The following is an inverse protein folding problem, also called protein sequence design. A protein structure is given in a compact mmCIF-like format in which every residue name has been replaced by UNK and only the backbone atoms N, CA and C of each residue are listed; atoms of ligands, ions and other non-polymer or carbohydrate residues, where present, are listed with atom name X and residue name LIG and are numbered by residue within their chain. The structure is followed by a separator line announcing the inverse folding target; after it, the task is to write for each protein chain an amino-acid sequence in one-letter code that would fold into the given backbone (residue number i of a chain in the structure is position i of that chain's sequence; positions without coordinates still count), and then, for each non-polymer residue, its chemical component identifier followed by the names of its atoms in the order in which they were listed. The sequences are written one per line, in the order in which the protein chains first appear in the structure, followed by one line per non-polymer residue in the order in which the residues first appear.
data_IF_172520385515
#
_entry.id   IF_172520385515
#
_cell.length_a   1.000
_cell.length_b   1.000
_cell.length_c   1.000
_cell.angle_alpha   90.00
_cell.angle_beta   90.00
_cell.angle_gamma   90.00
#
_symmetry.space_group_name_H-M   'P 1'
#
loop_
_entity.id
_entity.type
_entity.pdbx_description
1 polymer ?
#
# COMPACT_ATOMS: atom_id res chain seq x y z
N UNK A 1 12.38 25.79 6.60
CA UNK A 1 11.21 25.22 7.09
C UNK A 1 11.89 23.89 6.05
N UNK A 2 12.01 22.80 7.16
CA UNK A 2 11.54 21.28 7.11
C UNK A 2 10.84 20.30 6.78
N UNK A 3 10.72 19.79 5.13
CA UNK A 3 10.27 18.41 4.82
C UNK A 3 9.90 17.54 5.86
N UNK A 4 8.83 16.89 6.41
CA UNK A 4 9.14 15.60 7.21
C UNK A 4 9.50 14.43 6.04
N UNK A 5 10.53 13.80 6.97
CA UNK A 5 10.67 12.29 6.03
C UNK A 5 9.54 11.44 6.20
N UNK A 6 9.74 10.46 4.89
CA UNK A 6 8.81 10.18 4.69
C UNK A 6 8.38 9.24 5.96
N UNK A 7 8.98 8.53 6.40
CA UNK A 7 9.24 7.98 7.54
C UNK A 7 8.02 8.10 8.40
N UNK A 8 8.26 9.68 8.70
CA UNK A 8 7.45 10.12 9.62
C UNK A 8 6.16 10.29 9.07
N UNK A 9 5.98 10.27 7.78
CA UNK A 9 4.45 10.54 7.29
C UNK A 9 3.91 9.51 7.42
N UNK A 10 4.48 8.11 7.05
CA UNK A 10 3.77 7.08 7.32
C UNK A 10 3.60 6.73 9.12
N UNK A 11 4.41 7.12 9.97
CA UNK A 11 4.07 7.24 11.16
C UNK A 11 3.17 7.64 11.55
N UNK A 12 2.73 8.68 10.89
CA UNK A 12 1.45 9.94 11.36
C UNK A 12 0.21 9.49 10.60
N UNK A 13 0.16 8.83 9.65
CA UNK A 13 -0.98 8.37 8.97
C UNK A 13 -0.98 7.16 9.71
N UNK A 14 -0.25 6.29 9.94
CA UNK A 14 -0.72 4.89 10.84
C UNK A 14 -1.42 5.37 11.80
N UNK A 15 -0.57 5.98 12.98
CA UNK A 15 -1.21 6.35 14.09
C UNK A 15 -2.86 7.07 13.96
N UNK A 16 -2.67 7.35 13.13
CA UNK A 16 -4.23 8.33 13.03
C UNK A 16 -4.78 7.29 12.56
N UNK A 17 -5.02 6.25 11.70
CA UNK A 17 -5.72 4.76 11.59
C UNK A 17 -5.93 4.31 12.51
N UNK A 18 -5.21 4.35 13.91
CA UNK A 18 -5.04 2.86 14.77
C UNK A 18 -6.46 3.09 15.13
N UNK A 19 -7.44 4.05 16.07
CA UNK A 19 -8.75 3.49 15.83
C UNK A 19 -9.87 2.97 14.82
N UNK A 20 -9.40 3.61 13.85
CA UNK A 20 -10.04 2.78 12.40
C UNK A 20 -9.73 0.82 12.63
N UNK A 21 -8.56 1.22 12.08
CA UNK A 21 -8.06 -0.30 11.98
C UNK A 21 -8.43 -1.20 12.80
N UNK A 22 -7.72 -0.92 14.28
CA UNK A 22 -9.02 -1.87 15.40
C UNK A 22 -10.29 -2.30 15.00
N UNK A 23 -11.05 -1.53 14.70
CA UNK A 23 -12.65 -1.23 14.53
C UNK A 23 -12.87 -2.06 13.33
N UNK A 24 -11.87 -2.18 12.51
CA UNK A 24 -11.92 -2.66 10.68
C UNK A 24 -11.37 -4.17 11.20
N UNK A 25 -10.39 -4.62 12.05
CA UNK A 25 -10.11 -5.72 12.67
C UNK A 25 -11.03 -6.71 13.54
N UNK A 26 -11.41 -5.73 14.04
CA UNK A 26 -12.55 -6.26 15.10
C UNK A 26 -13.99 -6.94 13.93
N UNK A 27 -13.94 -6.37 13.05
CA UNK A 27 -15.34 -6.60 11.49
C UNK A 27 -14.82 -7.61 10.92
N UNK A 28 -13.37 -8.09 10.76
CA UNK A 28 -13.12 -8.99 9.94
C UNK A 28 -12.70 -8.42 8.47
N UNK A 29 -12.44 -7.20 8.54
CA UNK A 29 -12.04 -6.32 7.39
C UNK A 29 -10.50 -6.09 7.41
N UNK A 30 -10.07 -6.84 6.70
CA UNK A 30 -8.09 -6.80 5.87
C UNK A 30 -7.84 -5.80 4.51
N UNK A 31 -8.70 -5.06 4.08
CA UNK A 31 -8.76 -4.31 3.18
C UNK A 31 -8.62 -2.99 3.03
N UNK A 32 -8.05 -2.49 2.91
CA UNK A 32 -8.20 -1.01 3.50
C UNK A 32 -7.04 0.07 3.04
N UNK A 33 -7.07 1.23 2.87
CA UNK A 33 -6.04 2.14 2.82
C UNK A 33 -5.08 2.32 3.84
N UNK A 34 -4.09 2.51 3.78
CA UNK A 34 -3.22 3.12 4.94
C UNK A 34 -2.17 4.20 4.77
N UNK A 35 -1.96 4.37 3.43
CA UNK A 35 -1.32 5.95 3.12
C UNK A 35 -2.21 6.45 1.84
N UNK A 36 -2.70 7.60 1.92
CA UNK A 36 -2.98 8.64 0.67
C UNK A 36 -2.26 10.13 0.82
N UNK A 37 -1.07 9.59 -0.09
CA UNK A 37 -0.34 11.08 -0.05
C UNK A 37 -1.12 12.46 -0.26
N UNK A 38 -2.18 12.17 -1.44
CA UNK A 38 -2.48 13.11 -1.67
C UNK A 38 -3.65 14.41 -0.66
N UNK A 39 -3.84 13.44 0.74
CA UNK A 39 -3.86 14.50 1.63
C UNK A 39 -3.12 14.46 3.08
N UNK A 40 -1.53 13.59 2.78
CA UNK A 40 -0.94 13.14 3.74
C UNK A 40 0.68 13.61 3.34
N UNK A 41 0.63 15.06 2.49
CA UNK A 41 1.66 15.79 2.22
C UNK A 41 2.80 14.61 1.79
N UNK A 42 2.57 13.24 0.74
CA UNK A 42 3.45 13.03 0.07
C UNK A 42 2.13 12.88 -1.62
N UNK A 43 1.61 13.40 -2.30
CA UNK A 43 1.27 13.34 -3.41
C UNK A 43 1.45 12.58 -4.44
N UNK A 44 0.70 11.67 -5.03
CA UNK A 44 0.89 10.72 -5.95
C UNK A 44 1.52 9.36 -5.60
N UNK A 45 1.39 9.08 -3.90
CA UNK A 45 1.89 7.97 -3.18
C UNK A 45 0.41 7.15 -2.50
N UNK A 46 0.32 6.24 -2.43
CA UNK A 46 -0.73 5.31 -2.06
C UNK A 46 0.03 4.22 -1.81
N UNK A 47 -1.10 3.30 -0.84
CA UNK A 47 -0.38 2.43 0.16
C UNK A 47 -1.89 1.53 0.78
N UNK A 48 -1.68 0.89 0.04
CA UNK A 48 -3.09 -0.15 0.34
C UNK A 48 -3.21 -1.94 0.99
N UNK A 49 -3.57 -2.15 2.03
CA UNK A 49 -3.27 -3.36 2.09
C UNK A 49 -4.89 -4.56 1.59
N UNK A 50 -4.50 -5.94 0.95
CA UNK A 50 -5.47 -6.60 0.35
C UNK A 50 -5.32 -7.85 0.88
N UNK A 51 -5.55 -8.06 2.39
CA UNK A 51 -5.13 -9.57 3.11
C UNK A 51 -3.61 -9.68 3.53
N UNK A 52 -2.96 -10.32 2.36
CA UNK A 52 -1.48 -10.55 2.89
C UNK A 52 -0.81 -9.65 2.18
N UNK A 53 -1.15 -8.49 0.94
CA UNK A 53 -0.47 -8.07 0.03
C UNK A 53 -0.54 -6.38 0.58
N UNK A 54 0.63 -6.16 0.55
CA UNK A 54 1.29 -4.52 0.60
C UNK A 54 0.83 -3.76 -0.78
N UNK A 55 0.47 -3.31 -1.23
CA UNK A 55 0.11 -2.79 -2.54
C UNK A 55 0.77 -0.93 -2.44
N UNK A 56 1.88 -0.96 -3.02
CA UNK A 56 2.72 0.43 -3.24
C UNK A 56 2.47 1.02 -4.21
N UNK A 57 1.80 2.16 -4.72
CA UNK A 57 1.63 2.54 -6.02
C UNK A 57 1.91 4.28 -5.96
N UNK A 58 2.67 4.80 -7.40
CA UNK A 58 2.88 6.17 -7.65
C UNK A 58 2.19 6.29 -8.88
N UNK A 59 1.66 7.70 -8.56
CA UNK A 59 0.91 8.11 -9.95
C UNK A 59 1.71 9.25 -10.75
N UNK A 60 2.62 9.75 -9.84
CA UNK A 60 3.63 11.52 -10.15
C UNK A 60 4.44 11.23 -10.65
N UNK A 61 5.15 10.54 -10.03
CA UNK A 61 6.96 10.06 -9.81
C UNK A 61 7.29 8.78 -9.37
N UNK A 62 8.31 8.02 -9.98
CA UNK A 62 8.39 6.71 -9.66
C UNK A 62 9.36 6.89 -7.86
N UNK A 63 9.14 6.39 -7.17
CA UNK A 63 9.93 6.31 -6.11
C UNK A 63 11.20 5.66 -6.37
N UNK A 64 11.98 6.50 -5.61
CA UNK A 64 13.41 6.20 -5.30
C UNK A 64 13.88 4.35 -4.34
N UNK A 65 14.46 3.82 -4.50
CA UNK A 65 15.00 2.65 -4.05
C UNK A 65 15.42 2.95 -2.26
N UNK A 66 15.40 4.08 -2.46
CA UNK A 66 15.77 4.33 -0.59
C UNK A 66 14.28 4.62 -0.30
N UNK A 67 13.67 5.23 -1.03
CA UNK A 67 11.58 5.35 -0.26
C UNK A 67 11.23 3.95 -0.19
N UNK A 68 11.23 3.12 -1.04
CA UNK A 68 10.89 1.92 -1.34
C UNK A 68 11.03 0.61 -0.10
N UNK A 69 12.32 1.05 -0.14
CA UNK A 69 13.25 0.42 1.43
C UNK A 69 12.31 0.84 2.67
N UNK A 70 12.15 2.23 2.42
CA UNK A 70 11.51 2.38 3.48
C UNK A 70 10.16 2.40 3.94
N UNK A 71 9.38 2.33 3.22
CA UNK A 71 8.17 2.40 2.94
C UNK A 71 8.17 0.31 3.67
N UNK A 72 8.71 -0.53 2.80
CA UNK A 72 8.21 -1.58 2.78
C UNK A 72 9.21 -2.16 4.84
N UNK A 73 10.42 -1.64 5.25
CA UNK A 73 10.42 -1.70 6.50
C UNK A 73 9.37 -1.18 7.49
N UNK A 74 9.12 0.00 7.40
CA UNK A 74 7.78 0.69 8.19
C UNK A 74 6.58 -0.47 8.51
N UNK A 75 6.06 -0.74 7.10
CA UNK A 75 5.09 -1.79 7.27
C UNK A 75 5.42 -3.19 7.95
N UNK A 76 6.69 -4.02 7.32
CA UNK A 76 7.08 -4.55 7.98
C UNK A 76 6.54 -5.21 9.40
N UNK A 77 7.55 -4.06 10.37
CA UNK A 77 7.69 -3.78 11.76
C UNK A 77 6.01 -3.78 11.95
N UNK A 78 4.68 -2.47 11.61
CA UNK A 78 3.85 -2.66 12.03
C UNK A 78 2.75 -3.11 11.60
N UNK A 79 2.70 -4.23 10.60
CA UNK A 79 2.15 -4.88 9.86
C UNK A 79 2.68 -6.61 9.29
N UNK A 80 3.53 -7.16 10.42
CA UNK A 80 4.10 -8.12 9.53
C UNK A 80 3.68 -8.99 9.17
N UNK A 81 4.07 -9.79 8.27
CA UNK A 81 3.39 -11.01 7.35
C UNK A 81 3.12 -10.50 5.92
N UNK A 82 3.42 -9.18 5.59
CA UNK A 82 2.35 -8.49 4.54
C UNK A 82 3.55 -8.74 3.05
N UNK A 83 2.83 -9.46 1.99
CA UNK A 83 3.73 -9.12 1.04
C UNK A 83 3.81 -7.84 0.36
N UNK A 84 4.94 -6.97 -0.16
CA UNK A 84 5.41 -5.52 -0.60
C UNK A 84 5.21 -5.89 -2.22
N UNK A 85 4.71 -5.40 -2.48
CA UNK A 85 4.18 -4.88 -3.86
C UNK A 85 4.27 -3.50 -4.60
N UNK A 86 5.08 -3.17 -5.75
CA UNK A 86 5.32 -2.00 -5.90
C UNK A 86 4.73 -1.81 -7.32
N UNK A 87 4.21 -0.68 -7.91
CA UNK A 87 3.66 -0.47 -8.82
C UNK A 87 3.51 0.93 -9.29
N UNK A 88 4.58 1.63 -10.08
CA UNK A 88 4.83 2.27 -10.94
C UNK A 88 3.94 2.74 -11.89
N UNK A 89 2.93 3.94 -11.48
CA UNK A 89 1.93 4.77 -12.77
C UNK A 89 2.12 5.77 -12.75
N UNK A 90 2.94 6.26 -12.88
CA UNK A 90 3.94 7.95 -13.49
C UNK A 90 3.75 7.88 -14.87
N UNK A 91 4.19 6.58 -15.59
CA UNK A 91 4.31 7.15 -17.04
C UNK A 91 3.00 7.54 -18.03
N UNK A 92 3.54 8.00 -19.14
CA UNK A 92 2.50 8.68 -19.79
C UNK A 92 1.40 7.67 -20.21
N UNK A 93 1.61 6.44 -20.43
CA UNK A 93 0.75 5.39 -20.40
C UNK A 93 -0.14 4.77 -19.05
N UNK A 94 0.32 4.94 -17.83
CA UNK A 94 -0.19 4.49 -16.92
C UNK A 94 -1.63 3.83 -16.62
N UNK A 95 -2.86 4.80 -17.80
CA UNK A 95 -3.56 4.96 -17.72
C UNK A 95 -4.29 3.55 -18.73
N UNK A 96 -3.10 3.33 -19.39
CA UNK A 96 -3.81 2.72 -20.74
C UNK A 96 -3.32 0.86 -20.78
N UNK A 97 -2.47 0.76 -19.74
CA UNK A 97 -2.22 -0.24 -19.55
C UNK A 97 -0.52 -0.20 -19.21
N UNK A 98 0.02 0.40 -18.46
CA UNK A 98 1.16 0.61 -17.78
C UNK A 98 1.58 -1.15 -17.36
N UNK A 99 1.99 -2.20 -18.40
CA UNK A 99 2.19 -3.29 -17.50
C UNK A 99 2.98 -3.54 -16.41
N UNK A 100 2.49 -4.09 -15.64
CA UNK A 100 3.18 -4.74 -14.38
C UNK A 100 4.39 -5.58 -14.68
N UNK A 101 5.62 -5.51 -14.23
CA UNK A 101 7.23 -6.34 -14.09
C UNK A 101 6.46 -7.74 -13.94
N UNK A 102 7.07 -8.44 -15.11
CA UNK A 102 6.95 -10.38 -14.42
C UNK A 102 7.03 -10.74 -13.62
N UNK A 103 7.56 -9.92 -12.55
CA UNK A 103 8.10 -10.50 -10.93
C UNK A 103 6.79 -10.52 -10.59
N UNK A 104 6.16 -8.68 -10.43
CA UNK A 104 5.06 -8.01 -9.94
C UNK A 104 3.53 -8.63 -10.47
N UNK A 105 3.86 -9.38 -11.66
CA UNK A 105 2.24 -9.82 -11.74
C UNK A 105 2.65 -11.02 -11.88
N UNK A 106 3.35 -11.96 -11.35
CA UNK A 106 3.80 -13.33 -10.88
C UNK A 106 2.88 -13.36 -9.68
N UNK A 107 3.28 -12.34 -8.50
CA UNK A 107 2.72 -12.26 -7.69
C UNK A 107 1.69 -11.71 -7.18
N UNK A 108 1.19 -11.16 -7.99
CA UNK A 108 -0.37 -10.57 -8.10
C UNK A 108 -1.22 -11.66 -8.76
N UNK A 109 -0.73 -12.33 -9.77
CA UNK A 109 -1.53 -13.67 -9.87
C UNK A 109 -1.84 -14.68 -8.86
N UNK A 110 -1.19 -14.72 -8.09
CA UNK A 110 -1.46 -15.93 -6.87
C UNK A 110 -2.87 -15.39 -6.40
N UNK A 111 -3.44 -16.56 -6.05
CA UNK A 111 -4.91 -16.19 -5.21
C UNK A 111 -4.44 -15.88 -3.93
N UNK A 112 -5.49 -14.65 -3.58
CA UNK A 112 -5.04 -14.26 -2.54
C UNK A 112 -6.83 -13.90 -1.35
N UNK A 113 -6.59 -14.20 -0.35
CA UNK A 113 -7.95 -14.01 0.06
C UNK A 113 -7.61 -12.75 1.05
N UNK A 114 -9.07 -12.42 0.99
CA UNK A 114 -9.03 -10.71 2.51
C UNK A 114 -10.60 -11.18 2.69
N UNK A 115 -10.79 -9.97 3.76
CA UNK A 115 -12.02 -9.83 4.32
C UNK A 115 -12.82 -8.71 4.65
N UNK A 116 -14.01 -8.10 4.05
CA UNK A 116 -14.28 -7.11 4.53
C UNK A 116 -15.80 -7.31 5.15
N UNK A 117 -15.71 -6.73 5.98
CA UNK A 117 -17.36 -6.80 6.99
C UNK A 117 -17.54 -8.25 7.24
N UNK A 118 -16.45 -9.17 7.32
CA UNK A 118 -16.45 -10.84 7.94
C UNK A 118 -16.65 -10.72 6.70
N UNK A 119 -16.80 -10.57 5.47
CA UNK A 119 -17.28 -11.47 4.30
C UNK A 119 -15.33 -11.64 3.29
N UNK A 120 -15.69 -12.63 3.16
CA UNK A 120 -14.06 -13.83 2.56
C UNK A 120 -14.61 -13.89 1.10
N UNK A 121 -13.03 -12.79 0.55
CA UNK A 121 -13.55 -12.55 -0.89
C UNK A 121 -11.89 -13.45 -1.31
N UNK A 122 -11.90 -13.55 -2.27
CA UNK A 122 -10.43 -14.21 -3.14
C UNK A 122 -10.11 -13.05 -3.80
N UNK A 123 -9.04 -12.54 -4.10
CA UNK A 123 -8.26 -11.93 -5.44
C UNK A 123 -7.13 -12.29 -5.83
N UNK A 124 -7.86 -11.91 -7.33
CA UNK A 124 -6.66 -12.32 -8.42
C UNK A 124 -6.55 -11.28 -9.50
N UNK A 125 -5.27 -11.02 -9.52
CA UNK A 125 -4.70 -10.03 -10.48
C UNK A 125 -5.05 -10.60 -12.01
#
# INVERSE_FOLDING_TARGET
MHEPALTDLLQAAFAARQPLLARLHAEDTDAYRLFNGSTENRPGLTVDRYGDLLLIQTFHNTLDGHDRVAIERFYAAALPGLTAIYNDRSGANSRVGNPLPAEVLAEAQKPREFHEMGVRYVVQA
#
